data_IF_696880239936
#
_entry.id   IF_696880239936
#
_cell.length_a   1.000
_cell.length_b   1.000
_cell.length_c   1.000
_cell.angle_alpha   90.00
_cell.angle_beta   90.00
_cell.angle_gamma   90.00
#
_symmetry.space_group_name_H-M   'P 1'
#
loop_
_entity.id
_entity.type
_entity.pdbx_description
1 polymer ?
#
# COMPACT_ATOMS: atom_id res chain seq x y z
N UNK A 1 37.35 2.31 39.69
CA UNK A 1 36.70 2.26 38.37
C UNK A 1 37.11 3.80 37.61
N UNK A 2 38.11 3.61 36.96
CA UNK A 2 38.65 4.60 35.49
C UNK A 2 37.66 4.35 34.49
N UNK A 3 36.87 5.83 34.99
CA UNK A 3 35.94 6.77 33.54
C UNK A 3 36.42 6.22 32.64
N UNK A 4 36.64 5.01 31.37
CA UNK A 4 36.75 5.76 30.11
C UNK A 4 36.56 6.90 29.20
N UNK A 5 37.25 7.78 28.74
CA UNK A 5 36.80 8.77 28.53
C UNK A 5 36.11 8.39 26.67
N UNK A 6 35.36 9.14 27.06
CA UNK A 6 34.10 9.24 25.47
C UNK A 6 34.75 10.34 24.47
N UNK A 7 34.95 9.50 23.43
CA UNK A 7 35.32 10.39 22.05
C UNK A 7 34.25 9.51 20.93
N UNK A 8 34.22 10.27 19.93
CA UNK A 8 33.08 9.95 19.33
C UNK A 8 32.45 8.95 18.94
N UNK A 9 31.43 9.20 18.67
CA UNK A 9 30.04 7.78 19.21
C UNK A 9 29.33 7.41 20.06
N UNK A 10 28.99 9.08 20.93
CA UNK A 10 28.05 8.62 22.41
C UNK A 10 26.97 8.86 22.44
N UNK A 11 26.22 9.03 21.00
CA UNK A 11 24.92 9.80 20.53
C UNK A 11 24.00 8.59 20.10
N UNK A 12 23.29 7.45 20.65
CA UNK A 12 22.68 6.71 19.71
C UNK A 12 21.18 7.37 19.90
N UNK A 13 20.70 7.16 18.61
CA UNK A 13 19.14 8.05 18.47
C UNK A 13 18.13 6.69 18.06
N UNK A 14 16.64 6.68 18.55
CA UNK A 14 15.08 6.14 17.81
C UNK A 14 14.41 6.66 17.82
N UNK A 15 14.11 6.92 16.37
CA UNK A 15 12.67 7.61 16.33
C UNK A 15 11.32 6.46 15.92
N UNK A 16 10.43 6.75 16.41
CA UNK A 16 9.14 5.54 16.17
C UNK A 16 8.14 6.31 16.05
N UNK A 17 6.89 5.95 14.98
CA UNK A 17 5.75 6.01 14.85
C UNK A 17 4.48 5.53 14.77
N UNK A 18 3.47 5.64 15.40
CA UNK A 18 2.33 4.65 15.36
C UNK A 18 1.75 4.44 14.22
N UNK A 19 1.73 5.75 13.41
CA UNK A 19 1.13 5.79 11.59
C UNK A 19 0.71 6.99 11.74
N UNK A 20 0.16 7.21 10.12
CA UNK A 20 -0.20 8.71 10.27
C UNK A 20 -2.19 8.71 9.74
N UNK A 21 -2.71 9.06 10.32
CA UNK A 21 -4.20 9.31 10.50
C UNK A 21 -4.80 9.78 11.37
N UNK A 22 -6.12 9.87 11.47
CA UNK A 22 -6.82 10.37 12.40
C UNK A 22 -7.29 9.52 13.67
N UNK A 23 -6.40 10.16 14.77
CA UNK A 23 -6.45 9.26 15.60
C UNK A 23 -7.33 10.47 16.76
N UNK A 24 -8.23 9.24 17.63
CA UNK A 24 -9.82 9.64 18.20
C UNK A 24 -8.29 9.93 19.73
N UNK A 25 -8.79 11.51 20.32
CA UNK A 25 -8.40 12.11 21.40
C UNK A 25 -8.65 11.14 22.78
N UNK A 26 -9.46 9.57 22.97
CA UNK A 26 -9.38 8.53 23.33
C UNK A 26 -7.93 7.77 23.40
N UNK A 27 -7.70 7.75 22.19
CA UNK A 27 -6.84 6.66 21.58
C UNK A 27 -5.89 7.18 21.56
N UNK A 28 -5.09 8.58 21.63
CA UNK A 28 -4.17 9.32 21.16
C UNK A 28 -2.95 9.07 22.57
N UNK A 29 -3.11 9.18 23.86
CA UNK A 29 -2.97 8.40 24.77
C UNK A 29 -2.42 6.80 24.50
N UNK A 30 -2.93 6.15 24.23
CA UNK A 30 -2.59 4.99 23.98
C UNK A 30 -2.00 4.83 23.31
N UNK A 31 -2.07 5.00 21.64
CA UNK A 31 -0.75 5.32 20.82
C UNK A 31 0.63 5.79 21.33
N UNK A 32 0.26 7.14 22.26
CA UNK A 32 1.53 7.74 22.44
C UNK A 32 2.57 6.69 23.42
N UNK A 33 1.67 5.71 24.36
CA UNK A 33 1.88 5.04 25.56
C UNK A 33 3.23 3.98 24.61
N UNK A 34 2.44 3.22 23.40
CA UNK A 34 2.80 2.10 22.68
C UNK A 34 4.29 2.55 22.31
N UNK A 35 3.99 3.87 21.65
CA UNK A 35 5.36 4.52 20.91
C UNK A 35 6.37 4.55 22.18
N UNK A 36 6.09 5.39 23.45
CA UNK A 36 7.32 5.41 24.25
C UNK A 36 7.71 4.17 25.07
N UNK A 37 6.64 3.59 24.87
CA UNK A 37 7.12 1.88 25.42
C UNK A 37 8.20 1.55 24.14
N UNK A 38 8.22 1.10 23.25
CA UNK A 38 8.92 0.57 22.09
C UNK A 38 10.35 1.72 21.86
N UNK A 39 9.91 2.86 22.17
CA UNK A 39 11.25 3.36 21.73
C UNK A 39 12.20 3.45 23.42
N UNK A 40 11.58 3.53 24.30
CA UNK A 40 12.36 2.91 25.58
C UNK A 40 12.82 1.88 25.83
N UNK A 41 12.64 0.67 25.40
CA UNK A 41 13.41 -0.59 25.23
C UNK A 41 14.36 -0.54 23.71
N UNK A 42 14.13 -0.04 23.13
CA UNK A 42 14.85 0.17 21.83
C UNK A 42 16.18 0.80 22.09
N UNK A 43 16.19 1.91 23.00
CA UNK A 43 17.03 3.03 23.24
C UNK A 43 18.04 2.15 24.31
N UNK A 44 17.16 1.38 25.28
CA UNK A 44 17.72 0.57 26.23
C UNK A 44 18.95 -0.58 25.70
N UNK A 45 18.30 -1.17 24.55
CA UNK A 45 19.40 -2.36 23.57
C UNK A 45 20.44 -1.10 22.47
N UNK A 46 20.34 0.06 22.43
CA UNK A 46 21.53 0.98 21.98
C UNK A 46 22.14 1.10 23.00
N UNK A 47 21.63 1.67 24.05
CA UNK A 47 23.04 2.12 25.30
C UNK A 47 23.51 0.97 25.57
N UNK A 48 23.04 -0.25 25.44
CA UNK A 48 24.22 -1.57 25.63
C UNK A 48 24.74 -2.06 24.88
N UNK A 49 24.86 -1.28 23.41
CA UNK A 49 25.60 -1.54 22.52
C UNK A 49 25.83 -2.64 20.88
N UNK A 50 23.56 -2.29 21.40
CA UNK A 50 22.74 -3.11 20.33
C UNK A 50 23.14 -2.45 18.93
N UNK A 51 22.71 -2.79 18.07
CA UNK A 51 22.81 -2.60 16.77
C UNK A 51 21.83 -1.54 16.20
N UNK A 52 21.53 -0.86 15.54
CA UNK A 52 20.80 0.14 14.91
C UNK A 52 19.33 -0.97 14.42
N UNK A 53 19.96 -2.35 13.53
CA UNK A 53 18.86 -2.92 13.25
C UNK A 53 18.23 -3.65 14.52
N UNK A 54 18.88 -4.23 15.19
CA UNK A 54 18.41 -4.98 16.65
C UNK A 54 17.57 -3.92 17.48
N UNK A 55 17.70 -2.33 17.28
CA UNK A 55 16.89 -1.66 18.01
C UNK A 55 15.66 -1.31 17.29
N UNK A 56 15.82 -1.75 15.66
CA UNK A 56 14.75 -1.29 14.74
C UNK A 56 13.08 -2.48 15.20
N UNK A 57 14.33 -3.58 15.00
CA UNK A 57 13.43 -4.71 14.97
C UNK A 57 12.40 -4.51 16.20
N UNK A 58 13.54 -4.73 17.03
CA UNK A 58 12.95 -4.80 18.90
C UNK A 58 11.35 -3.44 19.02
N UNK A 59 11.97 -2.38 18.74
CA UNK A 59 10.90 -1.40 18.56
C UNK A 59 9.58 -1.42 17.66
N UNK A 60 9.85 -2.10 16.61
CA UNK A 60 8.57 -2.58 15.64
C UNK A 60 8.33 -3.96 15.95
N UNK A 61 8.49 -5.08 16.42
CA UNK A 61 7.99 -6.19 17.34
C UNK A 61 7.08 -5.56 18.41
N UNK A 62 7.47 -4.92 19.47
CA UNK A 62 6.54 -4.47 20.52
C UNK A 62 4.96 -3.59 19.71
N UNK A 63 5.63 -2.81 18.84
CA UNK A 63 4.28 -2.63 18.62
C UNK A 63 3.35 -3.98 17.66
N UNK A 64 4.09 -4.38 16.83
CA UNK A 64 3.16 -5.26 16.13
C UNK A 64 2.51 -6.51 17.03
N UNK A 65 3.20 -6.35 18.67
CA UNK A 65 2.07 -7.27 19.47
C UNK A 65 0.73 -6.62 20.21
N UNK A 66 0.96 -4.81 19.68
CA UNK A 66 -0.17 -3.88 20.38
C UNK A 66 -1.33 -3.97 19.57
N UNK A 67 -2.42 -4.47 20.18
CA UNK A 67 -4.05 -3.88 19.31
C UNK A 67 -4.31 -3.08 18.84
N UNK A 68 -3.68 -1.64 19.30
CA UNK A 68 -4.14 -0.75 19.03
C UNK A 68 -3.26 -0.17 17.49
N UNK A 69 -2.38 -0.78 17.03
CA UNK A 69 -1.57 -0.29 15.65
C UNK A 69 -1.93 -1.46 15.03
N UNK A 70 -2.02 -0.62 13.63
CA UNK A 70 -2.33 -1.49 12.26
C UNK A 70 -1.32 -2.33 11.76
N UNK A 71 -0.22 -3.45 12.60
CA UNK A 71 0.51 -4.22 12.45
C UNK A 71 0.43 -5.43 13.12
N UNK A 72 0.53 -6.58 12.54
CA UNK A 72 0.97 -7.85 13.28
C UNK A 72 -0.68 -8.12 14.12
N UNK A 73 -0.54 -7.97 15.17
CA UNK A 73 -1.73 -8.57 15.92
C UNK A 73 -3.15 -7.66 15.69
N UNK A 74 -2.40 -6.25 15.94
CA UNK A 74 -3.78 -5.18 15.41
C UNK A 74 -4.19 -4.96 13.90
N UNK A 75 -3.54 -5.90 13.24
CA UNK A 75 -3.79 -5.85 11.90
C UNK A 75 -5.28 -5.74 11.43
N UNK A 76 -5.25 -4.87 10.33
CA UNK A 76 -6.80 -4.47 9.63
C UNK A 76 -6.48 -6.23 8.78
N UNK A 77 -8.27 -6.76 8.51
CA UNK A 77 -8.48 -7.30 7.49
C UNK A 77 -8.67 -7.19 6.09
N UNK A 78 -8.36 -8.78 5.79
CA UNK A 78 -8.57 -8.50 4.21
C UNK A 78 -10.51 -8.81 3.83
N UNK A 79 -10.78 -8.94 2.94
CA UNK A 79 -12.39 -9.06 2.85
C UNK A 79 -12.36 -10.51 3.09
N UNK A 80 -11.43 -11.46 3.04
CA UNK A 80 -11.75 -12.65 3.47
C UNK A 80 -11.59 -12.99 5.33
N UNK A 81 -11.57 -11.23 5.66
CA UNK A 81 -11.35 -11.69 6.98
C UNK A 81 -9.83 -12.25 7.43
N UNK A 82 -9.04 -12.16 7.19
CA UNK A 82 -7.60 -12.84 7.11
C UNK A 82 -6.67 -12.09 7.48
N UNK A 83 -5.57 -12.04 8.45
CA UNK A 83 -4.68 -11.15 8.95
C UNK A 83 -3.61 -11.45 7.30
N UNK A 84 -3.20 -10.63 6.99
CA UNK A 84 -1.91 -10.50 5.72
C UNK A 84 -1.39 -9.47 6.16
N UNK A 85 0.09 -9.39 6.11
CA UNK A 85 1.34 -8.12 6.87
C UNK A 85 2.48 -7.81 5.58
N UNK A 86 2.40 -6.49 5.64
CA UNK A 86 4.17 -6.18 4.81
C UNK A 86 4.81 -5.61 5.70
N UNK A 87 6.13 -6.23 5.45
CA UNK A 87 7.31 -5.37 6.40
C UNK A 87 8.69 -5.15 5.50
N UNK A 88 9.39 -4.23 5.89
CA UNK A 88 10.58 -4.13 5.20
C UNK A 88 11.21 -4.05 6.61
N UNK A 89 12.68 -4.11 6.53
CA UNK A 89 13.76 -3.76 7.06
C UNK A 89 15.29 -3.37 6.31
N UNK A 90 15.70 -2.34 6.60
CA UNK A 90 17.01 -2.27 5.96
C UNK A 90 18.34 -1.75 6.83
N UNK A 91 19.01 -2.22 6.00
CA UNK A 91 20.44 -2.20 7.05
C UNK A 91 21.47 -0.28 6.61
N UNK A 92 22.50 -0.48 7.58
CA UNK A 92 23.50 0.65 7.02
C UNK A 92 23.73 0.34 5.69
N UNK A 93 24.21 -0.06 5.08
CA UNK A 93 24.65 -0.89 4.08
C UNK A 93 23.47 -0.44 2.85
N UNK A 94 22.38 -0.23 2.73
CA UNK A 94 21.44 -0.36 2.02
C UNK A 94 20.88 -1.74 1.65
N UNK A 95 21.21 -2.87 2.10
CA UNK A 95 20.79 -4.12 2.19
C UNK A 95 19.08 -3.94 3.15
N UNK A 96 18.39 -4.72 2.37
CA UNK A 96 16.99 -5.02 2.68
C UNK A 96 16.65 -6.78 2.81
N UNK A 97 15.56 -6.72 3.43
CA UNK A 97 14.75 -7.90 3.74
C UNK A 97 13.32 -7.20 4.04
N UNK A 98 12.34 -7.94 3.22
CA UNK A 98 10.80 -7.36 2.95
C UNK A 98 10.02 -8.52 3.21
N UNK A 99 8.95 -8.46 3.15
CA UNK A 99 7.65 -9.17 3.22
C UNK A 99 6.42 -9.06 2.30
N UNK A 100 5.28 -9.32 1.62
CA UNK A 100 4.50 -8.68 1.57
C UNK A 100 3.25 -9.69 1.53
N UNK A 101 2.14 -9.48 2.04
CA UNK A 101 0.97 -10.53 1.96
C UNK A 101 1.34 -11.46 2.78
N UNK A 102 2.01 -11.14 3.45
CA UNK A 102 2.30 -12.22 4.84
C UNK A 102 1.27 -13.24 5.89
N UNK A 103 1.27 -13.99 5.45
CA UNK A 103 -0.09 -14.28 6.72
C UNK A 103 0.93 -15.20 7.77
N UNK A 104 0.27 -15.62 9.12
CA UNK A 104 0.50 -16.73 9.85
C UNK A 104 1.96 -15.99 10.88
N UNK A 105 2.28 -15.05 10.59
CA UNK A 105 3.53 -14.60 11.18
C UNK A 105 2.97 -13.52 12.10
N UNK A 106 3.63 -13.62 13.74
CA UNK A 106 3.12 -12.63 14.36
C UNK A 106 3.75 -11.75 14.18
N UNK A 107 4.91 -11.56 13.83
CA UNK A 107 5.75 -10.50 13.93
C UNK A 107 6.72 -10.31 12.47
N UNK A 108 6.00 -9.17 11.91
CA UNK A 108 5.96 -9.86 10.47
C UNK A 108 7.28 -8.89 10.06
N UNK A 109 7.69 -7.78 10.95
CA UNK A 109 9.42 -7.38 11.11
C UNK A 109 10.78 -8.38 10.87
N UNK A 110 10.00 -9.54 11.96
CA UNK A 110 11.59 -10.12 12.17
C UNK A 110 11.75 -11.51 11.20
N UNK A 111 10.11 -11.42 10.23
CA UNK A 111 10.46 -12.26 8.96
C UNK A 111 10.95 -11.54 7.95
N UNK A 112 11.00 -10.21 7.67
CA UNK A 112 11.91 -9.47 6.86
C UNK A 112 13.43 -9.05 7.61
N UNK A 113 13.72 -9.10 9.00
CA UNK A 113 14.98 -9.15 9.08
C UNK A 113 15.52 -10.76 9.14
N UNK A 114 14.62 -11.88 8.86
CA UNK A 114 15.42 -13.17 8.62
C UNK A 114 15.77 -13.35 6.99
N UNK A 115 15.43 -12.49 6.35
CA UNK A 115 15.19 -12.54 4.84
C UNK A 115 16.70 -11.41 4.71
N UNK A 116 16.51 -10.20 5.16
CA UNK A 116 18.21 -9.90 5.33
C UNK A 116 19.20 -10.49 6.10
N UNK A 117 19.05 -11.04 6.83
CA UNK A 117 20.14 -12.20 7.82
C UNK A 117 20.77 -13.26 6.73
N UNK A 118 19.63 -13.81 6.23
CA UNK A 118 20.14 -14.89 5.20
C UNK A 118 20.63 -14.13 3.92
N UNK A 119 20.55 -13.00 3.28
CA UNK A 119 21.35 -12.68 2.72
C UNK A 119 22.98 -12.42 2.94
N UNK A 120 23.31 -12.57 4.04
CA UNK A 120 25.06 -12.43 4.73
C UNK A 120 25.79 -14.29 4.12
N UNK A 121 24.43 -15.34 3.80
CA UNK A 121 25.14 -16.32 3.47
C UNK A 121 24.97 -16.78 1.48
N UNK A 122 26.10 -16.84 1.55
CA UNK A 122 26.16 -17.79 0.36
C UNK A 122 25.92 -18.76 -0.02
N UNK A 123 24.87 -18.81 -1.07
CA UNK A 123 23.96 -19.93 -1.54
C UNK A 123 25.27 -20.87 -2.49
N UNK A 124 24.56 -22.40 -2.54
CA UNK A 124 25.11 -23.07 -3.17
C UNK A 124 25.34 -22.78 -5.06
N UNK A 125 25.93 -23.12 -5.58
CA UNK A 125 25.97 -22.76 -7.16
C UNK A 125 25.97 -20.82 -7.26
N UNK A 126 26.53 -20.23 -6.65
CA UNK A 126 26.64 -18.78 -6.74
C UNK A 126 25.15 -18.27 -6.95
N UNK A 127 23.92 -18.64 -6.44
CA UNK A 127 22.57 -18.48 -6.73
C UNK A 127 22.74 -17.12 -5.11
N UNK A 128 21.98 -15.76 -5.43
CA UNK A 128 21.84 -14.93 -5.05
C UNK A 128 20.29 -15.12 -3.99
N UNK A 129 20.59 -14.90 -2.76
CA UNK A 129 19.46 -15.07 -1.79
C UNK A 129 18.07 -13.98 -1.73
N UNK A 130 17.20 -14.52 -1.81
CA UNK A 130 16.24 -13.39 -1.74
C UNK A 130 16.23 -12.08 -0.51
N UNK A 131 15.88 -11.06 -1.19
CA UNK A 131 15.60 -9.97 -0.79
C UNK A 131 13.96 -9.45 -0.51
N UNK A 132 12.84 -10.21 -1.10
CA UNK A 132 11.94 -9.86 -0.96
C UNK A 132 11.27 -11.06 -1.40
N UNK A 133 10.09 -11.84 -0.07
CA UNK A 133 9.26 -12.38 -0.51
C UNK A 133 7.84 -12.33 -0.19
N UNK A 134 6.52 -12.85 -0.44
CA UNK A 134 5.50 -12.68 -0.88
C UNK A 134 4.56 -13.94 -0.06
N UNK A 135 3.29 -13.49 0.51
CA UNK A 135 2.37 -14.39 0.65
C UNK A 135 2.61 -16.05 1.72
N UNK A 136 2.39 -16.96 1.09
CA UNK A 136 2.67 -18.46 1.80
C UNK A 136 4.15 -18.71 1.55
N UNK A 137 5.13 -18.12 0.39
CA UNK A 137 6.38 -18.30 0.11
C UNK A 137 6.87 -17.84 1.55
N UNK A 138 6.94 -16.39 1.98
CA UNK A 138 7.18 -15.92 2.82
C UNK A 138 7.23 -16.49 3.94
N UNK A 139 6.07 -17.05 4.39
CA UNK A 139 5.43 -17.58 6.08
C UNK A 139 6.54 -18.76 5.74
N UNK A 140 6.33 -19.49 4.43
CA UNK A 140 7.06 -21.08 4.45
C UNK A 140 8.81 -20.20 4.91
N UNK A 141 9.32 -19.25 4.13
CA UNK A 141 10.78 -19.13 4.05
C UNK A 141 10.95 -18.90 5.60
N UNK A 142 10.47 -17.81 6.45
CA UNK A 142 10.11 -17.48 7.82
C UNK A 142 10.31 -18.67 8.86
N UNK A 143 9.61 -19.87 8.57
CA UNK A 143 9.37 -21.12 9.05
C UNK A 143 10.71 -21.67 9.30
N UNK A 144 11.09 -22.08 7.91
CA UNK A 144 11.95 -22.77 7.62
C UNK A 144 13.19 -22.04 8.63
N UNK A 145 13.53 -21.35 8.55
CA UNK A 145 14.19 -20.25 9.19
C UNK A 145 14.25 -20.43 10.71
N UNK A 146 13.64 -21.15 11.24
CA UNK A 146 12.98 -21.29 12.92
C UNK A 146 11.89 -20.38 13.12
N UNK A 147 11.02 -19.18 12.71
CA UNK A 147 10.37 -18.76 12.87
C UNK A 147 9.08 -19.20 13.44
N UNK A 148 8.72 -19.35 14.53
CA UNK A 148 6.75 -19.62 15.32
C UNK A 148 6.17 -18.78 14.13
N UNK A 149 5.37 -20.16 13.13
CA UNK A 149 3.91 -19.89 12.82
C UNK A 149 3.27 -20.16 13.76
N UNK A 150 1.76 -19.46 13.67
CA UNK A 150 0.19 -19.17 14.08
C UNK A 150 -0.77 -19.66 13.31
N UNK A 151 -1.72 -19.99 13.79
CA UNK A 151 -2.98 -19.79 13.44
C UNK A 151 -3.57 -18.30 12.58
N UNK A 152 -4.25 -17.65 11.64
CA UNK A 152 -4.38 -16.89 11.23
C UNK A 152 -5.53 -16.24 12.56
N UNK A 153 -6.67 -16.88 12.93
CA UNK A 153 -7.20 -16.53 13.91
C UNK A 153 -6.82 -16.06 15.01
N UNK A 154 -5.45 -16.52 15.17
CA UNK A 154 -4.98 -16.24 16.58
C UNK A 154 -4.27 -14.53 16.37
N UNK A 155 -4.27 -14.07 15.24
CA UNK A 155 -3.73 -12.98 15.01
C UNK A 155 -4.94 -11.62 14.79
N UNK A 156 -6.49 -12.36 14.53
CA UNK A 156 -7.24 -11.33 14.64
C UNK A 156 -7.15 -10.81 15.67
N UNK A 157 -7.18 -9.90 16.11
CA UNK A 157 -7.72 -9.08 17.89
C UNK A 157 -9.23 -8.89 17.68
N UNK A 158 -9.72 -8.55 18.66
CA UNK A 158 -11.53 -8.33 18.90
C UNK A 158 -11.50 -6.67 18.09
N UNK A 159 -10.93 -5.96 18.11
CA UNK A 159 -11.06 -4.81 17.97
C UNK A 159 -10.85 -4.64 16.24
N UNK A 160 -9.97 -5.38 15.68
CA UNK A 160 -9.78 -5.33 14.45
C UNK A 160 -11.07 -6.56 13.81
N UNK A 161 -11.77 -7.29 14.14
CA UNK A 161 -12.88 -8.43 14.21
C UNK A 161 -14.02 -7.08 13.95
N UNK A 162 -14.10 -6.56 15.26
CA UNK A 162 -15.12 -5.46 15.35
C UNK A 162 -15.44 -4.33 13.93
N UNK A 163 -14.27 -4.23 13.74
CA UNK A 163 -14.12 -2.72 12.85
C UNK A 163 -14.58 -3.94 11.34
N UNK A 164 -13.85 -5.26 10.98
CA UNK A 164 -14.02 -5.77 9.53
C UNK A 164 -15.52 -5.89 9.71
N UNK A 165 -16.41 -6.58 11.02
CA UNK A 165 -17.55 -7.19 10.30
C UNK A 165 -18.47 -5.61 10.21
N UNK A 166 -18.33 -4.42 10.86
CA UNK A 166 -18.78 -2.94 10.76
C UNK A 166 -18.42 -2.75 9.42
N UNK A 167 -17.83 -2.70 8.46
CA UNK A 167 -17.06 -2.47 6.99
C UNK A 167 -18.38 -3.70 6.29
N UNK A 168 -18.03 -4.89 6.65
CA UNK A 168 -18.83 -5.52 5.62
C UNK A 168 -20.22 -5.20 5.30
N UNK A 169 -21.04 -4.79 6.71
CA UNK A 169 -22.62 -4.48 6.96
C UNK A 169 -22.47 -3.46 6.34
N UNK A 170 -21.68 -2.29 5.98
CA UNK A 170 -21.78 -1.00 5.76
C UNK A 170 -21.28 -1.20 3.88
N UNK A 171 -20.34 -1.97 3.58
CA UNK A 171 -20.71 -2.77 1.73
C UNK A 171 -21.88 -3.15 1.35
N UNK A 172 -22.44 -4.37 2.15
CA UNK A 172 -23.16 -4.80 1.96
C UNK A 172 -25.04 -3.59 1.61
N UNK A 173 -25.05 -2.88 3.17
CA UNK A 173 -25.87 -1.64 2.58
C UNK A 173 -25.90 -0.74 1.25
N UNK A 174 -24.35 -0.36 1.12
CA UNK A 174 -24.00 0.03 -0.26
C UNK A 174 -24.35 -0.28 -1.65
N UNK A 175 -24.13 -1.99 -1.73
CA UNK A 175 -24.52 -2.44 -2.90
C UNK A 175 -25.79 -2.73 -3.00
N UNK A 176 -26.59 -2.73 -2.11
CA UNK A 176 -28.10 -3.02 -1.70
C UNK A 176 -28.90 -1.67 -1.92
N UNK A 177 -28.11 -0.35 -2.41
CA UNK A 177 -28.56 0.69 -2.48
C UNK A 177 -28.49 1.09 -3.74
N UNK A 178 -27.12 0.53 -4.39
CA UNK A 178 -26.59 0.72 -5.78
C UNK A 178 -27.48 -0.22 -6.43
N UNK A 179 -27.96 -1.56 -6.17
CA UNK A 179 -28.67 -2.35 -7.28
C UNK A 179 -30.11 -1.59 -6.86
N UNK A 180 -30.78 -1.47 -6.15
CA UNK A 180 -32.40 -0.19 -5.58
C UNK A 180 -32.30 1.02 -6.99
N UNK A 181 -30.98 1.43 -6.53
CA UNK A 181 -31.03 2.87 -7.76
C UNK A 181 -30.53 2.59 -9.15
N UNK A 182 -30.17 1.32 -9.44
CA UNK A 182 -29.90 0.84 -10.92
C UNK A 182 -31.53 0.15 -11.50
N UNK A 183 -32.07 -0.28 -10.56
CA UNK A 183 -33.23 -0.65 -10.97
C UNK A 183 -34.51 0.31 -11.02
N UNK A 184 -34.57 1.56 -10.19
CA UNK A 184 -35.34 2.91 -10.51
C UNK A 184 -34.99 3.19 -11.69
N UNK A 185 -33.79 3.47 -11.90
CA UNK A 185 -33.32 4.13 -13.00
C UNK A 185 -33.81 3.45 -14.71
N UNK A 186 -33.22 2.05 -14.44
CA UNK A 186 -33.82 1.09 -15.55
C UNK A 186 -35.58 1.21 -15.08
N UNK A 187 -36.36 1.11 -14.83
CA UNK A 187 -37.65 1.22 -14.51
C UNK A 187 -38.26 2.55 -15.00
N UNK A 188 -37.29 3.83 -14.89
CA UNK A 188 -37.84 5.46 -15.21
C UNK A 188 -37.48 5.01 -16.88
N UNK A 189 -36.37 4.44 -17.43
CA UNK A 189 -36.47 4.52 -18.55
C UNK A 189 -36.90 3.76 -19.44
N UNK A 190 -37.61 2.42 -18.86
CA UNK A 190 -38.77 1.68 -19.66
C UNK A 190 -39.90 2.83 -19.30
N UNK A 191 -40.42 3.20 -18.56
CA UNK A 191 -41.56 4.16 -18.80
C UNK A 191 -41.38 4.95 -19.57
N UNK A 192 -40.27 6.06 -19.84
CA UNK A 192 -40.22 6.45 -20.96
C UNK A 192 -40.23 6.50 -22.23
N UNK A 193 -39.56 4.87 -22.59
CA UNK A 193 -39.97 4.47 -23.79
C UNK A 193 -41.58 4.30 -24.21
N UNK A 194 -42.17 3.63 -23.19
CA UNK A 194 -43.39 3.53 -23.39
C UNK A 194 -44.48 4.25 -23.66
N UNK A 195 -44.26 5.44 -23.04
CA UNK A 195 -44.91 6.85 -22.97
C UNK A 195 -44.68 7.80 -24.33
N UNK A 196 -43.49 7.87 -24.74
CA UNK A 196 -43.10 7.58 -26.19
C UNK A 196 -43.67 7.35 -27.02
N UNK A 197 -43.37 5.80 -27.35
CA UNK A 197 -44.57 4.59 -28.22
C UNK A 197 -45.93 5.09 -28.21
N UNK A 198 -46.80 5.78 -26.85
CA UNK A 198 -47.85 6.07 -27.10
C UNK A 198 -48.50 7.12 -28.26
N UNK A 199 -47.68 7.72 -28.70
CA UNK A 199 -47.71 8.87 -29.23
C UNK A 199 -47.53 8.69 -30.85
N UNK A 200 -47.39 7.62 -31.62
CA UNK A 200 -47.02 7.49 -32.63
C UNK A 200 -48.31 6.75 -33.18
N UNK A 201 -49.42 6.96 -34.09
CA UNK A 201 -49.87 6.02 -34.79
C UNK A 201 -49.67 5.54 -35.81
N UNK A 202 -49.45 4.50 -35.94
CA UNK A 202 -49.20 3.57 -37.23
C UNK A 202 -50.24 3.51 -37.88
N UNK A 203 -49.97 4.07 -39.13
CA UNK A 203 -51.11 4.05 -40.80
C UNK A 203 -50.44 3.03 -41.21
N UNK A 204 -51.00 1.92 -41.34
CA UNK A 204 -50.66 0.77 -42.05
C UNK A 204 -51.37 0.47 -43.93
N UNK A 205 -50.03 1.00 -44.12
CA UNK A 205 -50.46 0.71 -46.11
C UNK A 205 -49.78 -0.63 -46.25
N UNK A 206 -50.40 -2.07 -46.48
CA UNK A 206 -49.80 -3.34 -46.72
C UNK A 206 -50.03 -3.35 -48.21
N UNK A 207 -49.04 -4.07 -48.67
CA UNK A 207 -49.15 -4.39 -50.09
C UNK A 207 -49.13 -5.97 -49.94
N UNK A 208 -49.91 -6.29 -50.98
CA UNK A 208 -50.33 -7.57 -50.48
C UNK A 208 -49.55 -8.41 -51.91
N UNK A 209 -48.60 -9.00 -52.02
CA UNK A 209 -47.92 -10.01 -53.06
C UNK A 209 -47.21 -11.87 -52.07
N UNK A 210 -47.95 -12.95 -52.56
CA UNK A 210 -46.81 -13.85 -52.36
C UNK A 210 -46.95 -14.71 -51.18
N UNK A 211 -48.51 -15.35 -51.43
CA UNK A 211 -48.57 -16.38 -50.52
C UNK A 211 -48.36 -17.48 -51.29
N UNK A 212 -47.82 -18.83 -50.46
CA UNK A 212 -48.01 -20.24 -51.11
C UNK A 212 -46.61 -20.62 -50.91
N UNK A 213 -46.30 -21.76 -49.77
CA UNK A 213 -45.92 -22.67 -49.39
C UNK A 213 -44.87 -24.23 -50.73
N UNK A 214 -44.96 -25.34 -50.05
CA UNK A 214 -44.48 -25.73 -49.00
C UNK A 214 -43.13 -26.90 -48.69
N UNK A 215 -42.79 -27.82 -47.82
CA UNK A 215 -41.38 -27.95 -47.53
C UNK A 215 -41.47 -29.48 -48.03
N UNK A 216 -40.52 -29.99 -47.82
CA UNK A 216 -39.57 -31.19 -47.16
C UNK A 216 -38.32 -31.57 -47.60
N UNK A 217 -37.47 -32.42 -46.46
CA UNK A 217 -36.83 -33.61 -46.70
C UNK A 217 -35.17 -33.82 -46.67
N UNK A 218 -34.45 -34.23 -45.76
CA UNK A 218 -32.86 -34.88 -45.56
C UNK A 218 -32.46 -35.12 -46.50
N UNK A 219 -31.06 -35.04 -46.69
CA UNK A 219 -29.99 -35.86 -47.02
C UNK A 219 -28.47 -35.65 -46.64
N UNK A 220 -28.28 -36.40 -45.81
CA UNK A 220 -26.23 -35.98 -45.98
C UNK A 220 -25.59 -36.82 -47.46
N UNK A 221 -24.33 -36.49 -47.92
CA UNK A 221 -23.19 -37.14 -48.08
C UNK A 221 -22.10 -36.32 -48.44
N UNK A 222 -21.09 -36.45 -47.95
CA UNK A 222 -19.34 -36.19 -48.40
C UNK A 222 -19.20 -35.70 -50.02
N UNK A 223 -18.44 -34.44 -50.41
CA UNK A 223 -16.97 -34.86 -50.77
C UNK A 223 -15.60 -33.97 -50.54
N UNK A 224 -14.48 -33.53 -50.19
CA UNK A 224 -13.28 -33.50 -51.12
C UNK A 224 -12.63 -31.95 -51.64
N UNK A 225 -12.04 -31.56 -50.50
CA UNK A 225 -10.27 -31.51 -50.70
C UNK A 225 -10.26 -29.21 -50.95
N UNK A 226 -9.35 -29.59 -50.14
CA UNK A 226 -7.95 -28.39 -50.35
C UNK A 226 -8.37 -27.13 -51.01
N UNK A 227 -7.44 -25.92 -50.56
CA UNK A 227 -6.39 -25.39 -50.47
C UNK A 227 -6.40 -24.14 -49.72
N UNK A 228 -4.88 -24.21 -49.60
CA UNK A 228 -4.17 -22.72 -48.47
C UNK A 228 -4.68 -21.26 -49.02
N UNK A 229 -4.48 -20.20 -48.15
CA UNK A 229 -4.10 -19.36 -48.42
C UNK A 229 -4.29 -18.63 -46.76
N UNK A 230 -2.54 -18.11 -46.81
CA UNK A 230 -2.60 -16.91 -45.51
C UNK A 230 -3.90 -15.37 -45.72
N UNK A 231 -3.80 -15.01 -44.34
CA UNK A 231 -4.39 -13.63 -44.25
C UNK A 231 -3.87 -13.14 -43.43
N UNK A 232 -2.96 -11.80 -44.05
CA UNK A 232 -2.77 -10.91 -43.48
C UNK A 232 -3.50 -9.49 -43.02
N UNK A 233 -3.42 -9.29 -41.89
CA UNK A 233 -4.43 -8.37 -41.22
C UNK A 233 -3.72 -6.66 -41.72
N UNK A 234 -4.44 -6.09 -41.96
CA UNK A 234 -3.86 -4.30 -42.38
C UNK A 234 -4.63 -3.56 -40.92
N UNK A 235 -3.61 -2.73 -40.89
CA UNK A 235 -3.70 -1.68 -39.95
C UNK A 235 -5.07 -0.44 -40.28
N UNK A 236 -5.01 -0.43 -38.91
CA UNK A 236 -6.53 0.65 -39.35
C UNK A 236 -6.06 2.46 -39.56
N UNK A 237 -6.52 2.71 -40.49
CA UNK A 237 -6.24 4.46 -40.92
C UNK A 237 -7.10 5.28 -39.60
N UNK A 238 -6.20 6.40 -39.69
CA UNK A 238 -6.53 7.97 -38.70
C UNK A 238 -7.88 8.85 -39.68
N UNK A 239 -8.34 9.56 -38.95
CA UNK A 239 -8.32 10.78 -39.47
C UNK A 239 -10.04 10.99 -39.26
N UNK A 240 -10.82 12.19 -38.79
CA UNK A 240 -9.98 13.46 -38.28
C UNK A 240 -11.14 14.23 -36.90
N UNK A 241 -10.24 15.10 -36.37
CA UNK A 241 -11.06 16.18 -35.07
C UNK A 241 -12.21 17.57 -35.98
N UNK A 242 -13.50 17.46 -35.37
CA UNK A 242 -13.68 18.62 -35.22
C UNK A 242 -15.35 18.92 -34.24
N UNK A 243 -15.19 19.79 -33.60
CA UNK A 243 -17.02 20.16 -33.02
C UNK A 243 -16.25 20.39 -31.36
N UNK A 244 -16.18 21.41 -30.59
CA UNK A 244 -16.71 21.86 -29.47
C UNK A 244 -18.16 21.83 -29.02
N UNK A 245 -18.24 21.21 -28.04
CA UNK A 245 -19.11 21.79 -27.02
C UNK A 245 -18.67 21.74 -25.96
N UNK A 246 -18.72 22.89 -24.89
CA UNK A 246 -18.05 23.04 -23.87
C UNK A 246 -18.99 22.51 -22.63
N UNK A 247 -18.83 21.48 -21.80
CA UNK A 247 -19.84 20.69 -20.32
C UNK A 247 -18.71 21.06 -19.75
N UNK A 248 -18.66 22.17 -18.39
CA UNK A 248 -18.15 22.77 -17.49
C UNK A 248 -18.52 21.57 -16.16
N UNK A 249 -17.66 20.55 -16.06
CA UNK A 249 -18.28 19.82 -14.90
C UNK A 249 -16.71 19.68 -14.08
N UNK A 250 -15.87 19.65 -13.21
CA UNK A 250 -15.02 20.03 -12.67
C UNK A 250 -16.00 18.69 -11.82
N UNK A 251 -15.49 17.34 -11.60
CA UNK A 251 -15.87 16.29 -10.75
C UNK A 251 -14.83 16.54 -9.74
N UNK A 252 -15.57 17.42 -8.73
CA UNK A 252 -14.76 17.80 -7.17
C UNK A 252 -15.34 16.59 -6.48
N UNK A 253 -14.01 15.89 -6.23
CA UNK A 253 -14.27 14.22 -5.03
C UNK A 253 -14.62 15.25 -3.61
N UNK A 254 -15.65 16.20 -3.29
CA UNK A 254 -15.74 16.77 -1.93
C UNK A 254 -16.36 15.56 -1.02
N UNK A 255 -16.40 15.50 0.06
CA UNK A 255 -17.07 15.02 0.96
C UNK A 255 -18.53 14.49 0.90
N UNK A 256 -19.41 14.22 0.52
CA UNK A 256 -20.62 14.76 0.60
C UNK A 256 -21.22 13.85 1.47
N UNK A 257 -21.20 15.08 2.61
CA UNK A 257 -22.12 14.83 3.93
C UNK A 257 -23.97 14.82 3.99
N UNK A 258 -24.20 13.28 4.23
CA UNK A 258 -25.70 12.47 4.58
C UNK A 258 -25.35 12.57 5.72
N UNK A 259 -25.99 13.50 6.61
CA UNK A 259 -26.03 13.33 7.96
C UNK A 259 -26.79 11.65 8.42
N UNK A 260 -26.31 11.10 9.18
CA UNK A 260 -26.76 10.07 10.40
C UNK A 260 -25.70 9.72 11.55
N UNK A 261 -25.95 9.92 12.93
CA UNK A 261 -25.10 10.11 13.86
C UNK A 261 -23.83 9.53 14.24
N UNK A 262 -22.97 10.23 15.08
CA UNK A 262 -21.67 10.52 15.68
C UNK A 262 -20.51 9.93 14.97
N UNK A 263 -19.71 10.54 14.34
CA UNK A 263 -18.56 10.33 13.61
C UNK A 263 -17.37 10.82 14.58
N UNK A 264 -17.51 11.70 15.62
CA UNK A 264 -16.25 12.13 16.08
C UNK A 264 -15.48 11.09 17.39
N UNK A 265 -15.77 9.86 17.25
CA UNK A 265 -14.98 8.96 18.65
C UNK A 265 -14.21 7.69 17.35
N UNK A 266 -13.91 7.52 16.54
CA UNK A 266 -13.19 6.15 15.95
C UNK A 266 -12.19 6.68 15.15
N UNK A 267 -11.15 6.17 15.48
CA UNK A 267 -9.65 5.92 14.65
C UNK A 267 -10.10 5.81 13.80
N UNK A 268 -9.43 6.64 12.19
CA UNK A 268 -9.33 6.89 10.94
C UNK A 268 -8.36 6.34 10.58
N UNK A 269 -7.48 5.38 10.80
CA UNK A 269 -6.30 4.94 10.89
C UNK A 269 -5.76 4.19 9.65
N UNK A 270 -5.11 4.69 9.05
CA UNK A 270 -4.24 4.03 7.74
C UNK A 270 -3.37 3.54 7.99
N UNK A 271 -2.77 2.92 9.16
CA UNK A 271 -1.00 3.21 10.05
C UNK A 271 -0.50 1.88 9.66
N UNK A 272 0.57 2.68 9.38
CA UNK A 272 1.82 2.11 9.03
C UNK A 272 2.55 2.29 10.16
N UNK A 273 3.55 1.11 11.10
CA UNK A 273 4.26 1.69 12.37
C UNK A 273 5.94 1.62 11.66
N UNK A 274 6.71 2.54 12.19
CA UNK A 274 7.87 2.86 11.56
C UNK A 274 8.74 2.68 12.48
N UNK A 275 10.29 2.55 12.47
CA UNK A 275 11.25 2.78 12.90
C UNK A 275 12.48 3.31 12.47
N UNK A 276 13.02 4.09 12.64
CA UNK A 276 14.62 5.06 12.73
C UNK A 276 15.58 4.43 13.94
N UNK A 277 17.01 4.27 13.70
CA UNK A 277 17.77 4.06 14.79
C UNK A 277 19.18 4.30 14.00
N UNK A 278 19.93 4.74 15.38
CA UNK A 278 21.44 5.22 14.96
C UNK A 278 22.45 5.03 16.51
N UNK A 279 22.65 3.49 16.02
CA UNK A 279 23.70 3.02 17.17
C UNK A 279 25.06 4.07 17.19
N UNK A 280 25.91 3.17 18.59
CA UNK A 280 26.66 4.43 18.79
C UNK A 280 27.96 4.08 17.63
N UNK A 281 27.73 3.17 16.49
CA UNK A 281 29.21 3.44 16.07
C UNK A 281 28.73 4.48 14.68
N UNK A 282 27.74 4.93 14.67
CA UNK A 282 26.60 5.76 13.43
C UNK A 282 25.94 5.24 12.53
N UNK A 283 25.89 3.97 12.58
CA UNK A 283 24.79 3.05 11.51
C UNK A 283 23.86 3.21 11.44
N UNK A 284 22.90 3.60 10.66
CA UNK A 284 21.95 3.67 10.57
C UNK A 284 20.86 2.25 9.83
N UNK A 285 19.52 2.34 10.50
CA UNK A 285 18.71 1.68 10.13
C UNK A 285 17.19 2.22 10.33
N UNK A 286 16.24 1.38 9.39
CA UNK A 286 14.84 2.00 8.84
C UNK A 286 14.19 0.39 9.06
N UNK A 287 12.95 1.09 9.35
CA UNK A 287 12.22 -0.73 9.09
C UNK A 287 10.63 0.10 9.36
N UNK A 288 9.57 -0.77 8.81
CA UNK A 288 8.27 -0.51 8.57
C UNK A 288 7.42 -1.62 8.90
N UNK A 289 6.14 -1.69 9.20
CA UNK A 289 5.22 -2.77 9.43
C UNK A 289 3.96 -2.59 9.23
N UNK A 290 2.91 -3.40 8.57
CA UNK A 290 1.82 -2.93 8.09
C UNK A 290 0.49 -4.16 8.16
N UNK A 291 -0.54 -3.71 8.59
CA UNK A 291 -1.93 -4.67 8.21
C UNK A 291 -2.21 -4.42 6.71
N UNK A 292 -2.06 -2.71 6.14
CA UNK A 292 -2.60 -2.45 5.43
C UNK A 292 -4.17 -2.02 5.39
N UNK A 293 -4.26 -1.67 4.37
CA UNK A 293 -6.51 -0.84 4.65
C UNK A 293 -6.69 -2.32 5.09
N UNK A 294 -7.84 -2.16 5.20
CA UNK A 294 -8.94 -2.48 6.06
C UNK A 294 -9.66 -3.04 4.07
N UNK A 295 -10.32 -4.53 4.17
CA UNK A 295 -10.98 -4.82 3.27
C UNK A 295 -10.66 -5.03 2.20
N UNK A 296 -9.22 -5.14 2.39
CA UNK A 296 -8.18 -5.27 1.22
C UNK A 296 -8.77 -6.71 0.33
N UNK A 297 -8.31 -7.03 -0.91
CA UNK A 297 -8.38 -7.63 -1.47
C UNK A 297 -7.27 -8.70 -0.96
N UNK A 298 -7.34 -9.98 -0.54
CA UNK A 298 -6.27 -10.72 -0.59
C UNK A 298 -4.88 -10.75 -1.42
N UNK A 299 -3.20 -10.69 -0.66
CA UNK A 299 -2.54 -10.48 -1.73
C UNK A 299 -2.37 -9.00 -2.38
N UNK A 300 -2.79 -8.03 -1.61
CA UNK A 300 -3.01 -6.47 -2.11
C UNK A 300 -1.36 -6.53 -0.94
N UNK A 301 -0.51 -5.64 -1.40
CA UNK A 301 0.81 -5.18 -0.70
C UNK A 301 0.95 -3.95 -0.85
N UNK A 302 1.09 -3.56 0.23
CA UNK A 302 1.46 -1.68 0.35
C UNK A 302 2.50 -1.48 0.52
N UNK A 303 3.07 0.42 1.15
CA UNK A 303 4.04 0.42 0.75
C UNK A 303 5.00 0.07 1.80
N UNK A 304 4.89 -0.71 2.98
CA UNK A 304 5.72 -1.18 4.43
C UNK A 304 6.23 -2.46 3.63
N UNK A 305 5.92 -3.02 2.61
CA UNK A 305 7.02 -4.43 1.85
C UNK A 305 7.95 -3.59 1.16
N UNK A 306 7.71 -2.50 0.82
CA UNK A 306 8.41 -1.96 -0.70
C UNK A 306 9.71 -1.22 -0.64
N UNK A 307 10.65 -1.62 -0.37
CA UNK A 307 12.00 -0.37 -0.37
C UNK A 307 12.16 0.02 -1.06
N UNK A 308 12.29 1.58 -1.01
CA UNK A 308 12.68 2.50 -1.49
C UNK A 308 10.93 3.67 -1.51
N UNK A 309 10.31 2.85 -0.96
CA UNK A 309 8.70 3.44 -1.18
C UNK A 309 8.22 3.63 0.36
N UNK A 310 8.13 3.30 1.26
CA UNK A 310 8.32 2.42 2.54
C UNK A 310 8.70 2.76 3.85
N UNK A 311 10.08 2.75 3.44
CA UNK A 311 11.18 2.87 3.94
C UNK A 311 12.66 2.56 3.54
N UNK A 312 13.63 4.09 3.11
CA UNK A 312 14.83 4.16 2.47
C UNK A 312 15.82 4.24 3.62
N UNK A 313 17.30 3.89 3.22
CA UNK A 313 18.43 4.38 3.26
C UNK A 313 19.08 4.26 2.45
N UNK A 314 20.21 6.19 2.63
CA UNK A 314 20.88 5.88 1.49
C UNK A 314 22.45 5.98 2.98
N UNK A 315 23.10 4.97 2.43
CA UNK A 315 24.30 4.54 2.97
C UNK A 315 25.48 5.87 3.06
N UNK A 316 26.18 5.48 3.99
CA UNK A 316 27.66 6.35 4.48
C UNK A 316 27.73 6.06 2.70
N UNK A 317 28.76 6.82 2.49
CA UNK A 317 29.36 6.98 0.94
C UNK A 317 31.14 7.15 1.55
N UNK A 318 31.79 5.87 1.80
CA UNK A 318 33.14 6.17 1.85
C UNK A 318 34.41 7.15 1.64
N UNK A 319 33.86 7.72 0.49
CA UNK A 319 34.40 9.05 -0.12
C UNK A 319 34.09 10.17 0.67
N UNK A 320 33.12 10.10 1.27
CA UNK A 320 32.08 11.30 1.84
C UNK A 320 33.32 11.51 3.36
N UNK A 321 33.71 12.53 3.47
CA UNK A 321 34.40 13.01 4.65
C UNK A 321 33.53 13.23 5.97
N UNK A 322 32.00 13.47 6.18
CA UNK A 322 31.17 13.78 6.66
C UNK A 322 30.31 12.59 7.06
N UNK A 323 30.34 11.40 6.36
CA UNK A 323 29.44 9.90 6.42
C UNK A 323 28.87 10.35 6.49
N UNK A 324 27.80 11.11 5.80
CA UNK A 324 26.44 11.60 5.71
C UNK A 324 25.33 9.94 4.95
N UNK A 325 24.77 9.92 5.95
CA UNK A 325 23.99 8.79 5.38
C UNK A 325 21.97 9.39 6.25
N UNK A 326 21.27 8.64 5.35
CA UNK A 326 20.25 9.09 5.40
C UNK A 326 18.80 7.93 5.64
N UNK A 327 18.07 8.29 6.29
CA UNK A 327 16.96 6.76 6.39
C UNK A 327 15.45 7.97 6.29
N UNK A 328 14.57 7.41 5.73
CA UNK A 328 13.18 7.86 6.21
C UNK A 328 12.23 6.47 6.12
N UNK A 329 11.21 6.66 7.04
CA UNK A 329 10.14 5.90 6.54
C UNK A 329 8.76 6.50 7.16
N UNK A 330 7.98 5.94 5.95
CA UNK A 330 6.48 6.49 5.93
C UNK A 330 5.45 6.39 6.39
N UNK A 331 4.27 6.73 6.64
CA UNK A 331 2.58 6.29 6.83
C UNK A 331 2.02 7.23 5.68
N UNK A 332 0.23 6.51 5.45
CA UNK A 332 -0.54 6.85 5.45
C UNK A 332 -0.93 6.17 3.94
N UNK A 333 -1.79 6.98 3.22
CA UNK A 333 -2.44 6.46 1.92
C UNK A 333 -1.70 5.60 1.43
N UNK A 334 -1.74 4.57 1.08
CA UNK A 334 -0.65 3.76 0.78
C UNK A 334 -0.19 3.83 -0.91
N UNK A 335 -1.40 4.12 -1.77
CA UNK A 335 -1.42 4.16 -3.11
C UNK A 335 -0.47 5.30 -3.63
N UNK A 336 -0.87 6.73 -2.48
CA UNK A 336 0.59 7.35 -2.60
C UNK A 336 1.15 8.16 -2.77
N UNK A 337 1.23 7.06 -1.31
CA UNK A 337 2.81 6.77 -0.91
C UNK A 337 4.11 6.35 -2.31
N UNK A 338 3.34 5.13 -2.59
CA UNK A 338 3.74 4.26 -3.38
C UNK A 338 3.65 5.03 -5.12
N UNK A 339 2.86 5.92 -5.28
CA UNK A 339 3.23 6.94 -6.59
C UNK A 339 3.91 7.63 -6.64
N UNK A 340 4.43 8.16 -5.50
CA UNK A 340 5.23 9.26 -5.36
C UNK A 340 6.81 9.01 -4.54
N UNK A 341 6.83 7.43 -4.39
CA UNK A 341 8.28 7.12 -4.52
C UNK A 341 8.54 7.81 -2.73
N UNK A 342 7.66 8.19 -2.06
CA UNK A 342 7.83 8.52 -0.98
C UNK A 342 9.22 8.56 -0.04
N UNK A 343 9.25 7.53 0.58
CA UNK A 343 10.72 7.35 0.94
C UNK A 343 11.76 7.90 0.81
N UNK A 344 12.62 7.29 -0.76
CA UNK A 344 13.63 7.33 -1.68
C UNK A 344 13.63 9.24 -2.00
N UNK A 345 11.94 9.05 -2.51
CA UNK A 345 12.61 10.76 -2.67
C UNK A 345 12.98 11.92 -1.88
N UNK A 346 12.09 11.78 -0.38
CA UNK A 346 12.12 12.46 0.52
C UNK A 346 13.89 12.12 1.13
N UNK A 347 14.42 10.69 1.08
CA UNK A 347 15.66 10.92 1.53
C UNK A 347 17.37 11.51 0.43
N UNK A 348 16.31 11.30 -0.84
CA UNK A 348 17.20 11.94 -1.70
C UNK A 348 17.34 13.76 -1.71
N UNK A 349 15.99 13.98 -0.79
CA UNK A 349 16.24 15.66 -0.82
C UNK A 349 16.77 16.08 0.12
N UNK A 350 16.78 15.31 1.66
CA UNK A 350 17.44 15.39 2.47
C UNK A 350 18.98 15.36 2.32
N UNK A 351 19.43 14.33 1.52
CA UNK A 351 20.68 13.87 1.53
C UNK A 351 21.30 15.19 0.86
N UNK A 352 21.35 15.29 -0.69
CA UNK A 352 21.15 16.06 -1.51
C UNK A 352 20.97 17.99 -1.11
N UNK A 353 20.32 17.89 0.27
CA UNK A 353 19.87 18.98 0.76
C UNK A 353 19.04 20.08 -0.46
N UNK A 354 18.19 19.58 -1.25
CA UNK A 354 17.76 20.07 -2.59
C UNK A 354 16.34 20.52 -2.22
N UNK A 355 15.26 21.10 -2.81
CA UNK A 355 14.14 20.92 -3.47
C UNK A 355 14.20 20.80 -4.85
N UNK A 356 12.39 20.74 -5.30
CA UNK A 356 12.06 21.10 -6.36
C UNK A 356 11.37 22.38 -6.60
N UNK A 357 11.76 23.00 -7.32
CA UNK A 357 11.08 24.29 -8.17
C UNK A 357 9.71 23.48 -9.27
N UNK A 358 8.49 24.77 -9.41
CA UNK A 358 7.86 24.55 -10.25
C UNK A 358 8.42 24.39 -11.55
N UNK A 359 9.40 24.84 -12.06
CA UNK A 359 10.04 24.18 -13.23
C UNK A 359 10.71 23.10 -13.31
N UNK A 360 10.81 22.29 -12.32
CA UNK A 360 11.36 20.93 -11.97
C UNK A 360 12.92 20.90 -11.93
N UNK A 361 13.36 22.28 -11.92
CA UNK A 361 14.91 21.86 -11.34
C UNK A 361 14.89 22.06 -9.95
N UNK A 362 16.23 21.57 -9.80
CA UNK A 362 16.43 21.65 -8.05
C UNK A 362 17.53 22.30 -7.73
N UNK A 363 16.97 23.17 -6.69
CA UNK A 363 18.27 23.74 -5.80
C UNK A 363 18.35 23.30 -4.82
N UNK A 364 19.60 24.20 -4.47
CA UNK A 364 20.43 23.37 -2.93
C UNK A 364 19.82 24.20 -1.71
N UNK A 365 19.16 23.97 -0.69
CA UNK A 365 18.40 24.27 0.66
C UNK A 365 18.82 23.90 1.84
N UNK A 366 18.15 24.40 2.66
CA UNK A 366 18.28 24.02 4.15
C UNK A 366 17.47 22.11 4.34
N UNK A 367 17.87 21.32 4.63
CA UNK A 367 17.33 19.85 5.38
C UNK A 367 15.91 20.52 5.15
N UNK A 368 15.73 21.38 6.56
CA UNK A 368 14.37 21.86 6.59
C UNK A 368 13.49 22.40 5.83
N UNK A 369 13.98 23.00 4.77
CA UNK A 369 13.37 23.30 3.61
C UNK A 369 13.29 22.02 2.51
N UNK A 370 13.91 21.35 2.52
CA UNK A 370 14.37 20.28 1.65
C UNK A 370 12.96 19.34 1.82
N UNK A 371 12.93 18.87 3.01
CA UNK A 371 11.52 18.23 3.72
C UNK A 371 9.95 18.84 3.27
N UNK A 372 10.51 20.19 3.88
CA UNK A 372 9.10 20.70 3.58
C UNK A 372 8.85 20.72 1.77
N UNK A 373 9.37 21.32 1.18
CA UNK A 373 9.48 21.09 -0.36
C UNK A 373 9.00 20.28 -1.12
N UNK A 374 9.93 19.05 -0.29
CA UNK A 374 9.85 17.52 -0.30
C UNK A 374 7.72 16.73 -0.46
N UNK A 375 7.74 17.39 0.56
CA UNK A 375 5.43 16.86 1.47
C UNK A 375 5.02 18.32 0.62
N UNK A 376 5.52 19.53 0.23
CA UNK A 376 4.27 20.24 -0.52
C UNK A 376 4.32 19.96 -1.86
N UNK A 377 5.45 19.73 -2.50
CA UNK A 377 5.58 19.44 -3.80
C UNK A 377 5.40 18.22 -4.52
N UNK A 378 6.71 17.62 -3.88
CA UNK A 378 6.62 16.42 -4.62
C UNK A 378 5.59 14.98 -4.01
N UNK A 379 4.95 15.40 -3.13
CA UNK A 379 4.00 14.59 -2.44
C UNK A 379 2.56 15.37 -2.71
N UNK A 380 2.25 16.03 -2.09
CA UNK A 380 0.92 16.78 -2.63
C UNK A 380 0.85 17.26 -3.44
N UNK A 381 2.10 18.12 -4.19
CA UNK A 381 1.88 18.64 -5.80
C UNK A 381 1.35 17.67 -6.67
N UNK A 382 1.65 16.11 -6.85
CA UNK A 382 1.39 15.51 -7.54
C UNK A 382 0.32 15.20 -8.27
N UNK A 383 -0.97 15.39 -7.10
CA UNK A 383 -2.61 15.27 -7.60
C UNK A 383 -3.01 16.89 -8.55
N UNK A 384 -2.04 17.66 -8.50
CA UNK A 384 -2.26 19.24 -9.58
C UNK A 384 -1.27 18.35 -11.02
N UNK A 385 -1.28 17.48 -11.65
CA UNK A 385 -0.65 17.19 -12.43
C UNK A 385 -1.51 16.03 -13.84
N UNK A 386 -2.48 15.66 -12.54
CA UNK A 386 -3.68 14.58 -13.27
C UNK A 386 -4.83 15.66 -13.17
#
# INVERSE_FOLDING_TARGET
MSSRSREAGDICAIYVHAGAGFHSYQNENVHLKACNDAAKVAMTMLKNGGSALDAVEIALRLMEDREITNAGYGSNLTVEGNVECDATIVDHLGRSGAIGACSHVRNPISAARIILDAQDKRLSLQRVPPNFLVGKGATEFAYLQGLQIVENDSLVSPTAKARWLRWQQEVESARQEQEAQSVAQTTEEIVQIETTTSSVSFSTTVNPAMLMTPPSDLHDISTSKEQDTTVVLPEPALVPTDGTHHINESITFGPKQTGHATEDNVDTITDTIGAIAVDSYGRIAAGSSSGGIGMKHSGRVGPAALVGIGSAVIPEDPQDPEKTSVATVTSGTGEHIATTLAASTCANRIYYSDRRDESGMTEHVTEEEAIKAMVDVDFMGWYAVF
#
